data_IF_252407661364
#
_entry.id   IF_252407661364
#
_cell.length_a   1.000
_cell.length_b   1.000
_cell.length_c   1.000
_cell.angle_alpha   90.00
_cell.angle_beta   90.00
_cell.angle_gamma   90.00
#
_symmetry.space_group_name_H-M   'P 1'
#
loop_
_entity.id
_entity.type
_entity.pdbx_description
1 polymer ?
#
# COMPACT_ATOMS: atom_id res chain seq x y z
N UNK A 1 6.73 11.38 19.90
CA UNK A 1 7.03 12.34 19.25
C UNK A 1 5.69 12.09 18.05
N UNK A 2 4.81 12.91 17.94
CA UNK A 2 3.82 12.31 16.86
C UNK A 2 4.33 12.39 15.75
N UNK A 3 3.72 11.09 15.04
CA UNK A 3 4.35 10.36 14.00
C UNK A 3 4.00 11.77 12.24
N UNK A 4 4.22 12.53 12.16
CA UNK A 4 3.49 13.14 11.56
C UNK A 4 3.63 12.49 9.66
N UNK A 5 2.46 11.94 9.87
CA UNK A 5 2.64 11.01 8.19
C UNK A 5 3.13 12.57 6.98
N UNK A 6 3.74 11.70 5.79
CA UNK A 6 4.11 13.19 4.97
C UNK A 6 3.16 12.79 4.50
N UNK A 7 1.30 12.24 4.63
CA UNK A 7 0.43 12.53 3.41
C UNK A 7 -0.78 13.12 4.29
N UNK A 8 -1.90 14.01 3.41
CA UNK A 8 -2.81 14.54 4.62
C UNK A 8 -3.98 13.01 4.10
N UNK A 9 -3.85 11.94 5.42
CA UNK A 9 -4.61 10.78 5.28
C UNK A 9 -6.04 10.88 5.09
N UNK A 10 -6.70 12.30 5.50
CA UNK A 10 -7.92 12.30 5.69
C UNK A 10 -8.60 12.62 4.12
N UNK A 11 -7.74 13.72 3.91
CA UNK A 11 -8.19 13.97 2.71
C UNK A 11 -8.23 12.98 1.41
N UNK A 12 -7.06 12.28 1.05
CA UNK A 12 -6.61 11.45 0.34
C UNK A 12 -7.63 10.00 0.44
N UNK A 13 -7.75 9.43 1.82
CA UNK A 13 -9.15 8.28 1.49
C UNK A 13 -10.46 8.87 1.75
N UNK A 14 -10.62 10.46 2.22
CA UNK A 14 -11.89 10.43 1.77
C UNK A 14 -12.22 10.19 -0.23
N UNK A 15 -11.23 10.90 -0.82
CA UNK A 15 -11.43 10.33 -2.26
C UNK A 15 -11.11 8.72 -2.70
N UNK A 16 -10.67 8.17 -2.10
CA UNK A 16 -11.10 6.67 -2.20
C UNK A 16 -12.25 6.13 -1.69
N UNK A 17 -13.04 6.71 -0.84
CA UNK A 17 -14.20 5.97 -0.48
C UNK A 17 -15.08 6.65 -1.75
N UNK A 18 -15.05 8.00 -2.14
CA UNK A 18 -15.71 8.11 -3.06
C UNK A 18 -15.79 7.69 -4.37
N UNK A 19 -14.89 6.94 -4.46
CA UNK A 19 -14.68 5.90 -6.37
C UNK A 19 -13.85 4.46 -6.01
N UNK A 20 -14.40 3.63 -4.72
CA UNK A 20 -14.27 2.51 -4.58
C UNK A 20 -14.53 1.97 -3.34
N UNK A 21 -16.05 1.31 -3.97
CA UNK A 21 -16.75 0.68 -2.76
C UNK A 21 -16.59 -0.33 -2.80
N UNK A 22 -15.09 -0.82 -2.13
CA UNK A 22 -14.06 -2.54 -1.76
C UNK A 22 -14.20 -2.57 -0.37
N UNK A 23 -14.83 -1.55 0.91
CA UNK A 23 -14.21 -1.63 2.17
C UNK A 23 -15.23 -2.45 2.66
N UNK A 24 -16.76 -2.78 2.29
CA UNK A 24 -17.54 -3.55 2.79
C UNK A 24 -17.48 -5.35 2.62
N UNK A 25 -16.31 -5.57 1.10
CA UNK A 25 -16.25 -6.77 0.79
C UNK A 25 -15.26 -6.82 1.85
N UNK A 26 -13.66 -6.36 1.37
CA UNK A 26 -12.83 -7.13 2.77
C UNK A 26 -13.04 -6.85 4.42
N UNK A 27 -13.78 -6.05 4.36
CA UNK A 27 -14.58 -6.33 6.15
C UNK A 27 -15.28 -7.78 6.13
N UNK A 28 -16.23 -7.56 5.66
CA UNK A 28 -16.56 -8.75 5.77
C UNK A 28 -16.05 -10.56 5.73
N UNK A 29 -15.29 -10.00 4.31
CA UNK A 29 -14.25 -11.65 4.26
C UNK A 29 -13.67 -11.31 5.68
N UNK A 30 -12.65 -10.94 5.72
CA UNK A 30 -12.01 -10.82 7.17
C UNK A 30 -12.88 -10.76 8.67
N UNK A 31 -14.01 -10.06 8.29
CA UNK A 31 -14.85 -10.96 9.68
C UNK A 31 -15.41 -11.94 9.58
N UNK A 32 -15.94 -12.76 8.80
CA UNK A 32 -16.75 -13.85 8.33
C UNK A 32 -15.86 -14.90 7.98
N UNK A 33 -14.36 -14.96 7.90
CA UNK A 33 -13.08 -15.60 7.68
C UNK A 33 -12.03 -15.97 8.81
N UNK A 34 -11.90 -17.08 9.23
CA UNK A 34 -10.93 -17.35 10.05
C UNK A 34 -9.75 -17.85 9.55
N UNK A 35 -9.66 -18.83 8.43
CA UNK A 35 -8.78 -19.00 7.81
C UNK A 35 -8.27 -18.05 6.62
N UNK A 36 -6.71 -18.22 6.78
CA UNK A 36 -6.16 -17.15 5.70
C UNK A 36 -6.50 -17.39 4.51
N UNK A 37 -6.55 -19.20 3.92
CA UNK A 37 -6.33 -19.12 2.42
C UNK A 37 -8.38 -19.37 2.05
N UNK A 38 -8.91 -19.54 3.45
CA UNK A 38 -10.32 -19.22 2.42
C UNK A 38 -10.37 -17.57 2.14
N UNK A 39 -9.82 -16.91 3.67
CA UNK A 39 -9.66 -14.98 2.70
C UNK A 39 -9.09 -14.82 1.54
N UNK A 40 -8.17 -15.66 1.19
CA UNK A 40 -7.01 -15.64 -0.18
C UNK A 40 -8.56 -15.93 -1.06
N UNK A 41 -8.92 -16.81 -1.21
CA UNK A 41 -10.17 -17.14 -1.88
C UNK A 41 -11.44 -16.10 -2.43
N UNK A 42 -11.81 -15.78 -1.09
CA UNK A 42 -12.81 -14.77 -1.11
C UNK A 42 -12.43 -13.41 -1.70
N UNK A 43 -11.06 -12.92 -1.49
CA UNK A 43 -10.53 -11.78 -1.89
C UNK A 43 -9.76 -11.96 -3.16
N UNK A 44 -9.10 -13.04 -3.96
CA UNK A 44 -8.29 -13.20 -4.60
C UNK A 44 -8.33 -11.85 -5.82
N UNK A 45 -9.49 -11.97 -6.31
CA UNK A 45 -10.03 -11.07 -7.35
C UNK A 45 -10.29 -9.53 -6.97
N UNK A 46 -10.11 -9.48 -5.89
CA UNK A 46 -10.73 -7.89 -5.26
C UNK A 46 -10.21 -6.61 -5.64
N UNK A 47 -8.78 -6.70 -5.97
CA UNK A 47 -7.99 -5.32 -5.99
C UNK A 47 -7.24 -5.94 -7.49
N UNK A 48 -7.58 -7.24 -8.10
CA UNK A 48 -6.95 -7.72 -9.31
C UNK A 48 -5.35 -7.65 -8.64
N UNK A 49 -4.89 -8.07 -7.64
CA UNK A 49 -3.22 -8.86 -6.73
C UNK A 49 -2.98 -9.69 -7.07
N UNK A 50 -4.15 -10.68 -7.94
CA UNK A 50 -3.61 -12.11 -8.44
C UNK A 50 -2.67 -11.83 -9.63
N UNK A 51 -2.97 -11.03 -10.18
CA UNK A 51 -2.00 -10.48 -11.25
C UNK A 51 -2.32 -11.83 -12.35
N UNK A 52 -3.45 -12.83 -12.60
CA UNK A 52 -3.77 -13.55 -13.10
C UNK A 52 -3.07 -15.02 -12.47
N UNK A 53 -2.57 -14.84 -11.16
CA UNK A 53 -2.16 -16.14 -10.73
C UNK A 53 -3.56 -16.99 -10.66
N UNK A 54 -3.66 -18.12 -10.72
CA UNK A 54 -5.05 -19.13 -10.22
C UNK A 54 -4.69 -19.54 -8.32
N UNK A 55 -5.89 -18.98 -7.96
CA UNK A 55 -5.71 -19.18 -6.80
C UNK A 55 -6.07 -20.76 -6.19
N UNK A 56 -6.45 -21.15 -6.98
CA UNK A 56 -6.54 -23.17 -7.00
C UNK A 56 -4.43 -23.47 -7.09
N UNK A 57 -4.10 -23.25 -7.66
CA UNK A 57 -2.81 -23.47 -8.20
C UNK A 57 -1.80 -23.16 -6.55
N UNK A 58 -1.85 -22.26 -5.54
CA UNK A 58 -1.30 -20.97 -4.64
C UNK A 58 -2.09 -22.24 -3.10
N UNK A 59 -3.32 -22.57 -3.14
CA UNK A 59 -4.39 -23.27 -2.22
C UNK A 59 -3.75 -24.46 -2.50
N UNK A 60 -3.63 -24.96 -2.95
CA UNK A 60 -3.05 -26.70 -3.36
C UNK A 60 -1.54 -27.05 -2.83
N UNK A 61 -0.86 -25.54 -2.94
CA UNK A 61 0.72 -26.33 -2.34
C UNK A 61 1.07 -25.65 -0.98
N UNK A 62 -0.15 -24.72 -0.54
CA UNK A 62 0.12 -23.71 1.08
C UNK A 62 -0.72 -24.15 2.09
N UNK A 63 -0.50 -24.48 3.25
CA UNK A 63 -1.29 -23.58 4.03
C UNK A 63 -1.39 -22.75 4.95
N UNK A 64 -2.75 -22.66 5.58
CA UNK A 64 -2.95 -21.79 6.68
C UNK A 64 -1.32 -21.70 7.93
N UNK A 65 -0.80 -22.61 8.29
CA UNK A 65 0.10 -22.80 9.42
C UNK A 65 0.76 -22.40 8.87
N UNK A 66 1.62 -22.42 7.57
CA UNK A 66 2.83 -22.22 6.97
C UNK A 66 2.75 -20.54 6.76
N UNK A 67 1.74 -20.18 6.57
CA UNK A 67 1.53 -18.74 6.58
C UNK A 67 1.71 -18.05 7.98
N UNK A 68 1.31 -19.10 8.68
CA UNK A 68 0.83 -18.42 10.12
C UNK A 68 2.93 -18.43 10.47
N UNK A 69 3.65 -19.47 10.60
CA UNK A 69 4.92 -19.33 10.79
C UNK A 69 6.05 -18.56 10.19
N UNK A 70 5.43 -18.17 8.96
CA UNK A 70 6.47 -17.31 8.04
C UNK A 70 6.00 -15.68 8.96
N UNK A 71 4.83 -15.31 9.78
CA UNK A 71 4.28 -14.44 10.17
C UNK A 71 5.40 -14.27 11.33
N UNK A 72 6.63 -14.84 11.68
CA UNK A 72 7.42 -14.56 12.66
C UNK A 72 8.76 -13.83 12.25
N UNK A 73 8.89 -13.97 11.09
CA UNK A 73 9.73 -13.10 10.40
C UNK A 73 9.65 -11.91 9.95
N UNK A 74 10.62 -10.89 9.26
CA UNK A 74 11.04 -9.64 9.00
C UNK A 74 9.72 -9.45 7.52
N UNK A 75 8.92 -8.64 7.37
CA UNK A 75 8.49 -8.48 6.08
C UNK A 75 8.77 -8.58 4.77
N UNK A 76 9.90 -8.17 4.95
CA UNK A 76 10.70 -8.72 3.87
C UNK A 76 11.30 -10.19 3.24
N UNK A 77 11.67 -10.92 4.39
CA UNK A 77 12.01 -11.93 4.73
C UNK A 77 10.95 -13.11 4.34
N UNK A 78 10.21 -12.86 5.16
CA UNK A 78 8.88 -13.15 4.92
C UNK A 78 8.34 -13.86 3.34
N UNK A 79 7.89 -12.42 2.93
CA UNK A 79 7.39 -12.00 1.45
C UNK A 79 8.88 -12.96 0.68
N UNK A 80 9.88 -13.21 0.82
CA UNK A 80 11.13 -13.39 0.10
C UNK A 80 10.77 -15.13 0.09
N UNK A 81 10.44 -15.78 1.06
CA UNK A 81 10.54 -16.76 2.01
C UNK A 81 9.32 -17.36 1.41
N UNK A 82 8.26 -17.15 1.10
CA UNK A 82 6.89 -17.33 0.92
C UNK A 82 6.78 -17.31 -0.98
N UNK A 83 7.22 -16.11 -1.50
CA UNK A 83 7.83 -16.45 -3.02
C UNK A 83 8.45 -17.49 -4.00
N UNK A 84 10.16 -17.95 -2.85
CA UNK A 84 10.92 -18.89 -3.39
C UNK A 84 9.87 -20.14 -3.07
N UNK A 85 9.23 -20.18 -2.06
CA UNK A 85 8.43 -21.58 -1.73
C UNK A 85 6.95 -21.75 -2.93
N UNK A 86 6.41 -20.68 -3.24
CA UNK A 86 5.62 -20.41 -4.23
C UNK A 86 6.03 -20.98 -5.54
N UNK A 87 7.52 -20.45 -5.98
CA UNK A 87 7.83 -20.90 -7.42
C UNK A 87 8.47 -22.41 -7.03
N UNK A 88 8.90 -22.95 -6.06
CA UNK A 88 9.65 -24.31 -6.10
C UNK A 88 8.22 -24.96 -6.13
N UNK A 89 7.09 -24.56 -5.74
CA UNK A 89 6.24 -25.83 -5.78
C UNK A 89 5.11 -25.55 -7.08
N UNK A 90 5.46 -24.78 -7.66
CA UNK A 90 5.12 -24.83 -8.99
C UNK A 90 3.77 -23.74 -9.31
N UNK A 91 3.47 -22.93 -8.14
CA UNK A 91 2.31 -21.90 -7.78
C UNK A 91 2.72 -20.89 -8.84
N UNK A 92 3.79 -20.16 -8.63
CA UNK A 92 4.29 -18.96 -9.66
C UNK A 92 5.09 -19.61 -10.15
N UNK A 93 5.46 -18.72 -11.40
CA UNK A 93 6.09 -19.02 -12.80
C UNK A 93 7.47 -18.62 -12.50
N UNK A 94 7.76 -17.28 -11.72
CA UNK A 94 8.43 -16.00 -11.45
C UNK A 94 8.53 -15.54 -9.99
N UNK A 95 9.05 -15.07 -9.57
CA UNK A 95 9.63 -14.93 -8.21
C UNK A 95 8.60 -13.29 -8.13
N UNK A 96 7.98 -12.65 -7.59
CA UNK A 96 7.09 -12.06 -7.17
C UNK A 96 6.61 -11.62 -5.40
N UNK A 97 6.35 -9.68 -5.53
CA UNK A 97 6.56 -9.32 -4.01
C UNK A 97 4.63 -9.54 -3.85
N UNK A 98 4.02 -9.16 -4.50
CA UNK A 98 2.78 -8.60 -4.39
C UNK A 98 1.92 -10.16 -3.84
N UNK A 99 1.74 -10.66 -4.55
CA UNK A 99 1.14 -12.05 -4.50
C UNK A 99 1.25 -13.01 -3.22
N UNK A 100 2.83 -13.09 -2.62
CA UNK A 100 2.94 -13.24 -1.27
C UNK A 100 2.81 -12.25 -0.16
N UNK A 101 2.81 -11.05 -0.37
CA UNK A 101 2.96 -9.86 0.82
C UNK A 101 1.04 -10.06 0.83
N UNK A 102 0.33 -10.23 -0.24
CA UNK A 102 -1.39 -10.37 -0.28
C UNK A 102 -1.72 -11.42 0.93
N UNK A 103 -0.68 -12.47 0.56
CA UNK A 103 -1.34 -13.91 1.76
C UNK A 103 -0.67 -13.66 2.98
N UNK A 104 0.16 -13.00 3.00
CA UNK A 104 0.76 -12.69 4.58
C UNK A 104 0.54 -11.33 5.03
N UNK A 105 -0.79 -10.44 4.37
CA UNK A 105 -1.34 -9.55 4.76
C UNK A 105 -2.87 -10.16 5.29
N UNK A 106 -3.23 -11.56 4.81
CA UNK A 106 -4.78 -11.95 5.13
C UNK A 106 -4.58 -12.86 6.01
N UNK A 107 -2.87 -13.59 6.16
CA UNK A 107 -3.20 -14.36 7.53
C UNK A 107 -2.56 -13.49 8.82
N UNK A 108 -2.15 -12.33 8.87
CA UNK A 108 -1.33 -10.93 9.91
C UNK A 108 -3.02 -10.35 10.28
N UNK A 109 -3.76 -10.10 9.26
CA UNK A 109 -5.29 -9.65 9.41
C UNK A 109 -6.25 -10.17 10.52
N UNK A 110 -6.59 -9.77 11.55
CA UNK A 110 -7.77 -10.58 12.23
C UNK A 110 -9.18 -10.09 12.29
N UNK A 111 -10.54 -10.67 12.43
CA UNK A 111 -11.54 -9.68 12.57
C UNK A 111 -12.05 -8.41 12.56
N UNK A 112 -10.78 -7.51 13.74
CA UNK A 112 -11.02 -6.38 13.71
C UNK A 112 -10.09 -5.46 13.13
N UNK A 113 -8.80 -6.13 13.37
CA UNK A 113 -7.30 -5.96 12.85
C UNK A 113 -7.02 -5.56 11.45
N UNK A 114 -6.56 -4.78 10.63
CA UNK A 114 -6.32 -4.52 9.59
C UNK A 114 -4.13 -4.82 9.54
N UNK A 115 -3.78 -6.14 8.62
CA UNK A 115 -2.65 -5.73 9.27
C UNK A 115 -1.35 -5.02 8.42
N UNK A 116 -0.80 -4.02 9.40
CA UNK A 116 0.08 -2.60 9.12
C UNK A 116 1.46 -3.08 8.95
N UNK A 117 1.62 -4.62 9.20
CA UNK A 117 2.84 -4.88 9.19
C UNK A 117 3.15 -6.03 7.74
N UNK A 118 2.19 -6.32 7.17
CA UNK A 118 1.86 -6.91 5.82
C UNK A 118 1.13 -5.85 5.09
N UNK A 119 0.99 -4.72 4.59
CA UNK A 119 0.14 -3.75 4.31
C UNK A 119 -0.13 -4.00 2.79
N UNK A 120 -1.16 -3.88 1.75
CA UNK A 120 -1.63 -4.13 0.65
C UNK A 120 -0.82 -3.80 -0.24
N UNK A 121 0.01 -4.20 -0.88
CA UNK A 121 0.91 -3.60 -1.93
C UNK A 121 0.76 -3.93 -3.16
N UNK A 122 0.95 -2.75 -3.61
CA UNK A 122 0.53 -2.77 -5.81
C UNK A 122 1.86 -1.54 -6.18
N UNK A 123 1.49 -1.38 -7.78
CA UNK A 123 1.94 -0.62 -8.20
C UNK A 123 1.87 1.04 -7.99
N UNK A 124 0.28 0.92 -7.38
CA UNK A 124 -0.30 2.31 -7.04
C UNK A 124 0.80 3.03 -5.47
N UNK A 125 0.46 1.78 -4.90
CA UNK A 125 1.35 2.14 -3.16
C UNK A 125 2.74 2.02 -3.10
N UNK A 126 3.97 1.45 -4.13
CA UNK A 126 5.06 1.35 -4.22
C UNK A 126 5.06 3.07 -4.88
N UNK A 127 4.74 3.63 -6.03
CA UNK A 127 4.50 5.15 -6.31
C UNK A 127 4.84 6.20 -5.82
N UNK A 128 3.55 5.54 -4.58
CA UNK A 128 3.16 6.97 -3.45
C UNK A 128 5.09 6.60 -2.38
N UNK A 129 5.41 5.53 -1.89
CA UNK A 129 6.49 5.39 -0.92
C UNK A 129 7.44 5.76 -1.90
N UNK A 130 7.70 5.66 -3.33
CA UNK A 130 8.92 6.36 -3.48
C UNK A 130 9.32 7.84 -3.62
N UNK A 131 7.79 8.18 -3.78
CA UNK A 131 7.57 9.67 -3.90
C UNK A 131 7.71 10.40 -2.73
N UNK A 132 6.83 10.07 -1.84
CA UNK A 132 7.03 10.44 -0.06
C UNK A 132 8.23 9.87 0.38
N UNK A 133 8.98 8.98 -0.12
CA UNK A 133 10.65 9.04 0.72
C UNK A 133 11.74 9.46 -0.37
N UNK A 134 11.57 10.43 -1.43
CA UNK A 134 12.38 10.98 -1.97
C UNK A 134 13.56 10.16 -2.61
N UNK A 135 12.87 8.65 -3.12
CA UNK A 135 14.14 7.96 -3.06
C UNK A 135 14.26 8.20 -4.55
N UNK A 136 13.96 8.87 -5.12
CA UNK A 136 14.58 9.33 -6.75
C UNK A 136 14.95 11.08 -6.51
N UNK A 137 15.69 11.10 -7.29
CA UNK A 137 15.95 12.86 -7.32
C UNK A 137 15.02 13.71 -8.11
N UNK A 138 14.50 14.76 -8.72
CA UNK A 138 13.52 15.44 -9.39
C UNK A 138 13.78 15.22 -10.60
N UNK A 139 14.34 15.06 -11.37
CA UNK A 139 14.55 14.35 -12.94
C UNK A 139 14.27 13.23 -13.45
N UNK A 140 14.41 12.11 -12.24
CA UNK A 140 13.84 10.49 -12.70
C UNK A 140 12.22 10.53 -12.59
N UNK A 141 11.65 9.64 -13.37
CA UNK A 141 10.60 9.63 -13.84
C UNK A 141 9.97 8.36 -12.12
N UNK A 142 8.97 8.50 -12.21
CA UNK A 142 7.87 7.49 -11.35
C UNK A 142 8.12 6.29 -11.68
N UNK A 143 7.94 5.13 -10.98
CA UNK A 143 8.47 4.31 -11.84
C UNK A 143 7.18 3.77 -12.24
N UNK A 144 6.91 2.09 -13.07
CA UNK A 144 5.85 2.02 -13.88
C UNK A 144 5.29 0.82 -13.19
N UNK A 145 6.02 0.20 -12.57
CA UNK A 145 5.89 -1.08 -12.00
C UNK A 145 6.29 -1.58 -10.34
N UNK A 146 5.16 -2.02 -9.49
CA UNK A 146 5.64 -2.51 -8.30
C UNK A 146 7.26 -3.02 -8.34
N UNK A 147 8.16 -2.85 -6.81
CA UNK A 147 9.49 -3.52 -7.01
C UNK A 147 8.84 -5.02 -7.17
N UNK A 148 10.00 -5.85 -7.41
CA UNK A 148 9.96 -7.58 -7.61
C UNK A 148 11.01 -7.69 -6.24
N UNK A 149 11.56 -6.88 -5.28
CA UNK A 149 12.43 -6.91 -4.27
C UNK A 149 12.01 -7.25 -3.16
N UNK A 150 12.49 -8.27 -2.49
CA UNK A 150 11.83 -8.30 -1.11
C UNK A 150 12.18 -7.54 0.05
N UNK A 151 13.32 -7.08 -0.27
CA UNK A 151 14.10 -6.04 0.94
C UNK A 151 13.21 -4.94 0.48
N UNK A 152 13.05 -4.31 -0.88
CA UNK A 152 12.19 -3.15 -0.68
C UNK A 152 10.75 -3.14 -0.45
N UNK A 153 10.20 -4.25 -0.22
CA UNK A 153 9.13 -4.13 0.15
C UNK A 153 9.13 -4.28 1.75
N UNK A 154 10.30 -4.91 2.27
CA UNK A 154 10.27 -4.62 3.97
C UNK A 154 10.62 -2.60 4.43
N UNK A 155 11.24 -2.37 3.49
CA UNK A 155 11.46 -1.25 3.28
C UNK A 155 10.03 -0.35 3.52
N UNK A 156 9.76 -0.90 2.47
CA UNK A 156 7.92 -0.09 2.38
C UNK A 156 7.09 -0.63 3.95
N UNK A 157 7.06 -1.54 4.16
CA UNK A 157 6.62 -2.11 5.10
C UNK A 157 6.63 -1.38 7.21
N UNK A 158 8.18 -1.32 6.90
CA UNK A 158 8.55 -0.10 7.89
C UNK A 158 8.06 0.91 7.75
N UNK A 159 8.45 1.76 6.70
CA UNK A 159 7.57 3.04 6.51
C UNK A 159 6.54 3.17 6.64
N UNK A 160 5.43 2.19 6.04
CA UNK A 160 4.10 2.14 6.49
C UNK A 160 3.43 2.33 7.87
N UNK A 161 4.08 1.16 8.73
CA UNK A 161 4.13 1.55 9.90
C UNK A 161 4.35 2.41 10.77
N UNK A 162 5.58 3.12 9.99
CA UNK A 162 6.48 4.27 11.05
C UNK A 162 4.92 5.61 10.91
N UNK A 163 4.95 5.30 10.09
CA UNK A 163 4.23 7.02 9.37
C UNK A 163 2.38 6.99 9.32
N UNK A 164 1.60 6.02 10.00
CA UNK A 164 0.09 5.75 10.44
C UNK A 164 0.46 7.42 11.72
N UNK A 165 -0.90 8.03 11.48
CA UNK A 165 -1.21 8.80 12.76
C UNK A 165 -1.77 8.01 13.23
N UNK A 166 -1.55 7.90 14.70
CA UNK A 166 -1.97 7.34 15.92
C UNK A 166 -3.64 7.27 16.22
N UNK A 167 -3.93 8.14 15.13
CA UNK A 167 -5.69 8.22 15.35
C UNK A 167 -6.66 7.68 13.70
N UNK A 168 -5.56 7.43 12.97
CA UNK A 168 -5.98 6.66 11.77
C UNK A 168 -5.49 5.30 12.01
N UNK A 169 -6.65 4.15 11.47
CA UNK A 169 -7.04 3.24 11.30
C UNK A 169 -5.39 2.45 9.95
N UNK A 170 -5.11 2.27 10.22
CA UNK A 170 -4.15 1.18 8.58
C UNK A 170 -5.03 1.04 7.56
N UNK A 171 -5.97 0.44 7.63
CA UNK A 171 -7.04 0.42 6.65
C UNK A 171 -7.29 1.87 5.48
N UNK A 172 -7.56 2.88 6.00
CA UNK A 172 -7.68 4.10 6.26
C UNK A 172 -6.67 4.48 5.45
N UNK A 173 -6.01 4.43 6.35
CA UNK A 173 -3.92 4.62 5.38
C UNK A 173 -3.77 4.35 4.16
N UNK A 174 -3.45 2.99 4.08
CA UNK A 174 -3.57 2.27 3.08
C UNK A 174 -3.87 3.00 1.97
N UNK A 175 -5.48 2.90 2.38
CA UNK A 175 -6.45 4.07 1.07
C UNK A 175 -6.21 5.04 0.65
N UNK A 176 -5.48 6.24 1.75
CA UNK A 176 -4.79 7.10 1.27
C UNK A 176 -3.31 7.09 0.34
N UNK A 177 -2.87 6.44 0.95
CA UNK A 177 -1.48 5.78 -0.30
C UNK A 177 -2.12 5.47 -1.13
N UNK A 178 -3.40 4.61 -1.68
CA UNK A 178 -2.85 4.21 -2.98
C UNK A 178 -3.55 5.03 -4.00
N UNK A 179 -4.31 5.74 -3.36
CA UNK A 179 -5.60 7.14 -3.84
C UNK A 179 -3.88 8.04 -4.39
N UNK A 180 -3.65 8.60 -3.50
CA UNK A 180 -2.62 9.53 -3.28
C UNK A 180 -1.21 8.86 -4.57
N UNK A 181 -1.01 7.65 -4.97
CA UNK A 181 -0.02 6.83 -5.71
C UNK A 181 -1.03 7.05 -7.26
N UNK A 182 -2.18 6.41 -7.41
CA UNK A 182 -2.74 6.52 -8.61
C UNK A 182 -2.94 7.62 -8.80
N UNK A 183 -3.30 9.19 -8.21
CA UNK A 183 -3.67 10.28 -8.42
C UNK A 183 -2.10 11.15 -9.10
N UNK A 184 -1.03 10.79 -8.65
CA UNK A 184 0.17 11.22 -8.94
C UNK A 184 0.82 10.15 -10.25
N UNK A 185 0.56 9.31 -10.19
CA UNK A 185 0.52 8.29 -11.31
C UNK A 185 -0.25 8.89 -12.93
N UNK A 186 -0.73 9.27 -12.74
CA UNK A 186 -2.14 9.88 -13.71
C UNK A 186 -1.92 10.93 -14.26
N UNK A 187 -0.74 12.26 -13.16
CA UNK A 187 -1.15 13.26 -14.13
C UNK A 187 0.15 13.03 -15.17
N UNK A 188 0.19 14.24 -16.15
CA UNK A 188 0.68 14.24 -17.38
C UNK A 188 2.06 14.87 -17.44
N UNK A 189 2.65 14.57 -16.35
CA UNK A 189 4.09 14.87 -16.08
C UNK A 189 5.30 13.48 -15.78
N UNK A 190 6.07 13.37 -16.31
CA UNK A 190 7.48 12.41 -16.51
C UNK A 190 8.41 12.80 -15.65
N UNK A 191 8.44 13.67 -15.34
CA UNK A 191 9.46 14.14 -14.08
C UNK A 191 8.67 14.45 -12.52
N UNK A 192 9.96 13.91 -11.16
CA UNK A 192 9.39 14.13 -9.94
C UNK A 192 8.89 15.65 -9.57
N UNK A 193 9.84 16.60 -10.27
CA UNK A 193 10.17 17.88 -10.30
C UNK A 193 8.62 18.91 -10.66
N UNK A 194 8.04 18.80 -11.93
CA UNK A 194 6.80 18.75 -12.51
C UNK A 194 5.18 18.34 -11.77
N UNK A 195 5.69 16.73 -11.09
CA UNK A 195 4.55 16.78 -10.07
C UNK A 195 4.65 17.63 -8.54
N UNK A 196 5.84 17.89 -8.19
CA UNK A 196 5.79 18.48 -7.30
C UNK A 196 5.50 19.72 -7.54
N UNK A 197 5.95 19.96 -8.90
CA UNK A 197 5.27 21.96 -9.01
C UNK A 197 3.49 21.84 -9.14
N UNK A 198 2.88 21.01 -9.95
CA UNK A 198 1.52 20.50 -9.50
C UNK A 198 0.65 20.26 -8.60
N UNK A 199 1.62 19.68 -7.60
CA UNK A 199 1.02 19.66 -6.03
C UNK A 199 1.12 21.13 -5.25
N UNK A 200 2.00 21.69 -5.65
CA UNK A 200 2.35 22.88 -4.95
C UNK A 200 1.43 23.78 -5.49
N UNK A 201 1.02 23.74 -6.81
CA UNK A 201 -0.27 24.70 -7.54
C UNK A 201 -1.67 24.56 -7.09
N UNK A 202 -1.93 22.94 -6.84
CA UNK A 202 -3.11 22.32 -6.48
C UNK A 202 -3.07 22.80 -4.87
N UNK A 203 -2.04 23.00 -3.84
CA UNK A 203 -2.34 23.02 -2.48
C UNK A 203 -2.39 24.80 -2.44
N UNK A 204 -1.98 25.43 -3.13
CA UNK A 204 -2.20 26.94 -3.23
C UNK A 204 -3.49 27.50 -3.63
N UNK A 205 -4.21 26.25 -4.57
CA UNK A 205 -4.92 26.91 -5.36
C UNK A 205 -6.23 26.53 -3.77
N UNK A 206 -6.30 25.10 -3.11
CA UNK A 206 -7.12 24.62 -2.12
C UNK A 206 -6.65 25.78 -1.08
N UNK A 207 -6.02 26.12 -0.51
CA UNK A 207 -5.25 27.26 -0.03
C UNK A 207 -6.12 28.70 0.11
N UNK A 208 -5.83 28.85 -1.25
CA UNK A 208 -6.89 30.10 -1.41
C UNK A 208 -8.33 30.01 -1.32
N UNK A 209 -9.04 29.28 -1.08
CA UNK A 209 -10.17 28.30 -0.78
C UNK A 209 -10.44 27.99 0.62
N UNK A 210 -9.15 27.97 1.42
CA UNK A 210 -9.16 27.56 2.62
C UNK A 210 -9.64 28.38 3.40
N UNK A 211 -10.45 29.81 3.65
CA UNK A 211 -11.52 30.05 4.54
C UNK A 211 -13.07 29.13 4.47
N UNK A 212 -12.80 27.92 3.66
CA UNK A 212 -13.90 27.01 3.83
C UNK A 212 -14.17 25.35 3.96
N UNK A 213 -12.74 25.14 3.88
CA UNK A 213 -12.48 23.59 3.79
C UNK A 213 -11.53 22.79 4.42
N UNK A 214 -10.20 23.60 4.75
CA UNK A 214 -9.18 23.20 5.97
C UNK A 214 -8.52 21.58 5.95
N UNK A 215 -8.39 21.36 4.29
CA UNK A 215 -7.43 20.23 4.26
C UNK A 215 -5.89 20.52 3.32
N UNK A 216 -4.90 20.50 3.75
CA UNK A 216 -3.94 20.21 2.59
C UNK A 216 -3.31 19.17 1.89
N UNK A 217 -2.60 19.24 1.26
CA UNK A 217 -2.44 17.98 0.22
C UNK A 217 -1.75 16.92 0.87
N UNK A 218 -0.25 17.12 1.03
CA UNK A 218 0.83 16.89 1.87
C UNK A 218 0.97 17.41 3.53
N UNK A 219 1.36 16.63 4.16
CA UNK A 219 2.31 17.69 5.61
C UNK A 219 3.04 18.64 5.64
N UNK A 220 3.88 18.55 4.50
CA UNK A 220 5.43 19.76 4.14
C UNK A 220 4.76 20.62 3.60
N UNK A 221 3.33 21.36 3.39
CA UNK A 221 2.93 22.81 3.26
C UNK A 221 3.76 23.58 4.15
N UNK A 222 5.15 24.11 3.83
CA UNK A 222 6.13 25.29 4.42
C UNK A 222 6.84 24.90 5.27
N UNK A 223 8.14 24.24 5.03
CA UNK A 223 9.59 24.56 5.21
C UNK A 223 10.62 25.68 4.13
N UNK A 224 10.19 26.79 3.70
CA UNK A 224 10.55 27.58 3.31
C UNK A 224 10.31 29.01 4.10
N UNK A 225 10.89 28.93 5.79
CA UNK A 225 11.12 30.36 6.20
C UNK A 225 12.40 30.12 6.82
N UNK A 226 12.92 30.87 6.28
CA UNK A 226 14.42 31.69 6.78
C UNK A 226 13.98 32.22 8.63
N UNK A 227 14.68 32.00 9.36
CA UNK A 227 15.30 32.81 10.47
C UNK A 227 16.28 32.23 10.32
#
# INVERSE_FOLDING_TARGET
MASTSPLNVEYWALQYSAQQDDTATYTNVIRDRTDALERARALWDWKDLSRGVDIDDVTDVLTTDELIDLLEDSPGDAVGKLADLLVERGALANRTVVTPAFLLHLADSGPVQYSVRFPIFDVRCWVAYVYLTRRRDGEQPLPASATQSPTRFGEFSEFFQRTIPEHIDGRRYEQAIFRFGAYISAIPFDTISEIDGHLNELENAITSVYESSGFALTSDSARGFEY
#
